data_IF_756162742748
#
_entry.id   IF_756162742748
#
_cell.length_a   1.000
_cell.length_b   1.000
_cell.length_c   1.000
_cell.angle_alpha   90.00
_cell.angle_beta   90.00
_cell.angle_gamma   90.00
#
_symmetry.space_group_name_H-M   'P 1'
#
loop_
_entity.id
_entity.type
_entity.pdbx_description
1 polymer ?
#
# COMPACT_ATOMS: atom_id res chain seq x y z
N UNK A 1 -46.90 -43.19 -21.07
CA UNK A 1 -45.53 -43.65 -20.99
C UNK A 1 -44.22 -42.62 -21.30
N UNK A 2 -43.61 -41.55 -21.14
CA UNK A 2 -42.85 -40.83 -21.36
C UNK A 2 -42.48 -39.50 -20.37
N UNK A 3 -41.89 -39.86 -19.72
CA UNK A 3 -41.45 -38.68 -18.40
C UNK A 3 -39.78 -38.10 -18.82
N UNK A 4 -40.05 -36.65 -19.05
CA UNK A 4 -38.80 -35.87 -19.05
C UNK A 4 -37.72 -35.39 -18.67
N UNK A 5 -36.67 -36.00 -17.99
CA UNK A 5 -35.56 -35.78 -17.41
C UNK A 5 -34.76 -34.36 -18.19
N UNK A 6 -34.89 -33.40 -16.96
CA UNK A 6 -34.19 -32.30 -17.54
C UNK A 6 -32.45 -32.61 -16.33
N UNK A 7 -31.41 -32.18 -17.70
CA UNK A 7 -30.28 -32.00 -17.01
C UNK A 7 -29.56 -30.95 -17.12
N UNK A 8 -29.54 -30.11 -16.18
CA UNK A 8 -28.33 -29.09 -15.95
C UNK A 8 -26.99 -29.29 -15.99
N UNK A 9 -26.12 -28.84 -17.24
CA UNK A 9 -24.87 -28.70 -17.50
C UNK A 9 -24.54 -26.88 -16.63
N UNK A 10 -23.38 -27.07 -15.31
CA UNK A 10 -22.75 -25.89 -15.34
C UNK A 10 -21.76 -26.23 -15.52
N UNK A 11 -21.19 -25.36 -17.31
CA UNK A 11 -20.62 -24.80 -17.31
C UNK A 11 -19.36 -23.63 -16.41
N UNK A 12 -18.39 -24.00 -15.85
CA UNK A 12 -17.36 -22.82 -15.49
C UNK A 12 -16.57 -22.82 -16.87
N UNK A 13 -16.68 -21.53 -16.81
CA UNK A 13 -15.52 -20.93 -17.59
C UNK A 13 -14.76 -19.87 -17.32
N UNK A 14 -13.40 -20.57 -17.18
CA UNK A 14 -11.78 -19.72 -17.37
C UNK A 14 -11.08 -19.45 -18.46
N UNK A 15 -10.36 -18.91 -18.55
CA UNK A 15 -9.45 -18.35 -19.78
C UNK A 15 -9.78 -16.59 -20.11
N UNK A 16 -9.36 -15.79 -19.88
CA UNK A 16 -9.09 -14.43 -20.60
C UNK A 16 -8.25 -14.86 -21.83
N UNK A 17 -8.72 -14.44 -23.01
CA UNK A 17 -8.06 -14.29 -24.16
C UNK A 17 -7.16 -13.29 -24.65
N UNK A 18 -6.12 -12.78 -24.74
CA UNK A 18 -6.06 -11.14 -24.98
C UNK A 18 -6.22 -11.38 -27.01
N UNK A 19 -6.94 -9.99 -26.40
CA UNK A 19 -7.35 -9.78 -28.00
C UNK A 19 -6.14 -8.63 -28.41
N UNK A 20 -5.12 -9.50 -29.26
CA UNK A 20 -5.05 -8.67 -30.60
C UNK A 20 -5.90 -8.27 -32.21
N UNK A 21 -6.39 -6.87 -32.29
CA UNK A 21 -6.66 -6.26 -33.40
C UNK A 21 -6.17 -5.55 -33.63
N UNK A 22 -5.82 -5.89 -35.35
CA UNK A 22 -5.20 -5.60 -36.52
C UNK A 22 -6.58 -4.80 -36.96
N UNK A 23 -6.50 -3.43 -37.44
CA UNK A 23 -7.59 -2.55 -38.21
C UNK A 23 -6.92 -1.81 -39.15
N UNK A 24 -7.58 -2.36 -40.18
CA UNK A 24 -7.55 -1.45 -41.49
C UNK A 24 -8.64 -0.65 -41.77
N UNK A 25 -8.28 0.52 -42.49
CA UNK A 25 -8.82 2.01 -42.34
C UNK A 25 -9.92 1.69 -43.31
N UNK A 26 -11.01 2.09 -43.57
CA UNK A 26 -11.78 3.36 -44.67
C UNK A 26 -13.34 4.14 -43.76
N UNK A 27 -13.26 5.49 -43.99
CA UNK A 27 -14.44 6.43 -43.97
C UNK A 27 -15.40 6.13 -43.92
N UNK A 28 -16.21 6.92 -43.40
CA UNK A 28 -17.60 7.97 -43.23
C UNK A 28 -18.88 7.84 -42.64
N UNK A 29 -19.03 8.63 -41.85
CA UNK A 29 -19.92 9.06 -40.71
C UNK A 29 -21.68 8.67 -41.13
N UNK A 30 -22.27 8.22 -39.89
CA UNK A 30 -23.39 8.55 -39.37
C UNK A 30 -23.63 8.14 -37.72
N UNK A 31 -23.59 8.72 -36.74
CA UNK A 31 -24.43 8.49 -35.67
C UNK A 31 -25.45 7.32 -35.56
N UNK A 32 -25.03 6.32 -34.09
CA UNK A 32 -25.65 5.36 -33.46
C UNK A 32 -25.25 5.81 -32.05
N UNK A 33 -26.30 5.72 -30.82
CA UNK A 33 -26.72 6.04 -29.38
C UNK A 33 -25.93 4.52 -29.25
N UNK A 34 -24.77 4.73 -28.60
CA UNK A 34 -24.36 3.41 -27.70
C UNK A 34 -23.94 4.14 -26.37
N UNK A 35 -24.39 3.72 -25.28
CA UNK A 35 -24.14 3.97 -23.63
C UNK A 35 -22.66 3.64 -23.14
N UNK A 36 -22.16 4.52 -23.06
CA UNK A 36 -21.01 4.08 -22.07
C UNK A 36 -21.20 3.92 -21.10
N UNK A 37 -21.11 2.12 -21.02
CA UNK A 37 -21.40 1.56 -19.98
C UNK A 37 -19.81 1.65 -18.88
N UNK A 38 -19.66 1.97 -17.83
CA UNK A 38 -18.57 1.55 -16.81
C UNK A 38 -17.26 1.45 -17.47
N UNK A 39 -16.05 2.28 -17.33
CA UNK A 39 -14.82 1.94 -16.71
C UNK A 39 -14.97 2.02 -15.50
N UNK A 40 -14.59 1.00 -14.39
CA UNK A 40 -13.74 1.17 -13.70
C UNK A 40 -12.75 1.47 -13.24
N UNK A 41 -12.30 3.06 -12.32
CA UNK A 41 -11.32 3.15 -12.34
C UNK A 41 -10.75 2.41 -11.43
N UNK A 42 -9.29 1.06 -11.57
CA UNK A 42 -8.64 0.43 -11.10
C UNK A 42 -7.63 2.04 -11.06
N UNK A 43 -7.89 2.16 -9.68
CA UNK A 43 -6.69 3.19 -9.04
C UNK A 43 -5.23 2.35 -9.20
N UNK A 44 -4.38 2.43 -10.10
CA UNK A 44 -2.77 1.78 -9.99
C UNK A 44 -2.77 1.99 -8.88
N UNK A 45 -2.22 0.87 -7.57
CA UNK A 45 -1.68 1.47 -6.47
C UNK A 45 0.09 1.37 -6.83
N UNK A 46 0.21 2.83 -6.24
CA UNK A 46 1.69 3.14 -6.64
C UNK A 46 2.21 2.65 -5.18
N UNK A 47 3.84 1.96 -5.62
CA UNK A 47 4.35 1.50 -3.83
C UNK A 47 5.22 2.45 -3.87
N UNK A 48 5.95 2.69 -2.62
CA UNK A 48 6.21 3.56 -2.01
C UNK A 48 5.63 4.34 -1.08
N UNK A 49 6.27 5.75 -0.49
CA UNK A 49 5.63 6.23 0.53
C UNK A 49 5.00 7.28 -0.15
N UNK A 50 3.95 8.20 0.40
CA UNK A 50 3.26 9.55 0.02
C UNK A 50 3.02 10.23 1.63
N UNK A 51 3.80 11.47 1.92
CA UNK A 51 3.40 12.07 2.94
C UNK A 51 2.36 12.71 2.75
N UNK A 52 1.53 12.71 3.57
CA UNK A 52 0.03 13.53 4.12
C UNK A 52 0.13 14.86 4.51
N UNK A 53 -0.74 15.78 3.72
CA UNK A 53 -0.82 17.23 4.16
C UNK A 53 -1.25 17.08 5.96
N UNK A 54 -0.79 18.32 6.04
CA UNK A 54 -0.90 18.66 7.55
C UNK A 54 -2.31 18.73 7.44
N UNK A 55 -3.15 18.22 8.45
CA UNK A 55 -4.77 18.53 8.56
C UNK A 55 -4.63 20.23 9.21
N UNK A 56 -5.31 20.44 8.86
CA UNK A 56 -5.83 22.31 8.93
C UNK A 56 -5.32 22.62 10.01
N UNK A 57 -6.15 22.08 11.58
CA UNK A 57 -6.59 22.25 12.65
C UNK A 57 -4.82 22.25 13.28
N UNK A 58 -3.67 22.13 12.49
CA UNK A 58 -2.10 22.58 13.25
C UNK A 58 -1.38 23.14 12.26
N UNK A 59 -2.34 23.68 11.46
CA UNK A 59 -1.49 25.10 10.76
C UNK A 59 -0.17 26.08 11.62
N UNK A 60 0.09 26.28 12.85
CA UNK A 60 0.57 27.09 13.61
C UNK A 60 2.17 26.61 14.41
N UNK A 61 2.37 25.51 13.81
CA UNK A 61 3.72 24.91 13.90
C UNK A 61 4.61 25.12 13.25
N UNK A 62 5.73 25.67 13.38
CA UNK A 62 6.92 25.91 12.33
C UNK A 62 7.90 24.89 11.97
N UNK A 63 7.26 22.93 12.46
CA UNK A 63 7.79 22.22 11.54
C UNK A 63 6.81 21.35 11.00
N UNK A 64 6.93 21.20 9.53
CA UNK A 64 4.98 20.84 9.32
C UNK A 64 5.45 19.28 8.84
N UNK A 65 6.78 18.68 8.52
CA UNK A 65 7.01 18.08 6.92
C UNK A 65 6.11 16.24 7.47
N UNK A 66 6.48 16.03 8.77
CA UNK A 66 5.41 14.70 9.15
C UNK A 66 4.25 14.64 10.10
N UNK A 67 3.52 16.10 10.49
CA UNK A 67 2.12 15.71 11.26
C UNK A 67 0.83 15.38 10.63
N UNK A 68 1.28 15.51 9.51
CA UNK A 68 -0.26 14.80 8.63
C UNK A 68 -0.13 13.45 8.33
N UNK A 69 1.41 12.75 8.66
CA UNK A 69 1.12 11.17 8.47
C UNK A 69 1.82 11.15 7.45
N UNK A 70 2.19 9.57 6.81
CA UNK A 70 2.09 9.04 5.69
C UNK A 70 1.71 7.44 5.52
N UNK A 71 1.02 7.53 4.33
CA UNK A 71 0.88 6.12 3.63
C UNK A 71 1.50 5.67 2.76
N UNK A 72 2.48 4.35 2.95
CA UNK A 72 2.97 3.29 2.03
C UNK A 72 2.52 2.20 1.94
N UNK A 73 3.00 1.87 0.60
CA UNK A 73 2.20 0.43 -0.14
C UNK A 73 3.39 -0.17 -0.41
N UNK A 74 3.87 -1.08 0.28
CA UNK A 74 4.56 -2.23 -0.30
C UNK A 74 4.05 -3.71 -0.59
N UNK A 75 4.59 -4.31 -1.52
CA UNK A 75 4.12 -5.57 -1.64
C UNK A 75 5.46 -6.51 -0.62
N UNK A 76 4.88 -6.99 0.12
CA UNK A 76 5.61 -7.81 0.83
C UNK A 76 6.32 -9.02 0.55
N UNK A 77 5.33 -9.79 -0.17
CA UNK A 77 5.86 -11.50 -0.73
C UNK A 77 4.92 -10.92 -2.16
N UNK A 78 5.25 -11.43 -3.40
CA UNK A 78 4.51 -12.15 -4.92
C UNK A 78 3.34 -12.46 -4.27
N UNK A 79 2.98 -13.28 -3.46
CA UNK A 79 2.21 -13.85 -3.42
C UNK A 79 1.00 -13.32 -1.88
N UNK A 80 1.08 -12.31 -1.69
CA UNK A 80 0.37 -11.78 -0.66
C UNK A 80 0.00 -10.30 -1.29
N UNK A 81 -1.45 -9.68 -0.96
CA UNK A 81 -1.85 -8.72 -1.26
C UNK A 81 -0.88 -7.63 -1.17
N UNK A 82 -0.86 -6.31 -1.69
CA UNK A 82 -0.54 -5.85 -1.44
C UNK A 82 -0.82 -4.97 0.22
N UNK A 83 0.20 -3.95 1.18
CA UNK A 83 0.15 -3.95 2.88
C UNK A 83 0.23 -2.35 2.37
N UNK A 84 -0.57 -1.84 3.04
CA UNK A 84 -0.87 -0.36 3.39
C UNK A 84 -0.58 0.02 5.35
N UNK A 85 0.09 0.81 5.14
CA UNK A 85 1.34 1.16 6.04
C UNK A 85 0.75 2.92 6.30
N UNK A 86 -0.14 2.87 7.30
CA UNK A 86 -0.30 4.15 7.81
C UNK A 86 0.34 4.63 8.66
N UNK A 87 1.09 5.48 8.48
CA UNK A 87 2.22 6.21 9.49
C UNK A 87 1.50 7.26 10.21
N UNK A 88 0.42 7.20 11.43
CA UNK A 88 0.21 8.16 11.94
C UNK A 88 0.91 8.89 12.63
N UNK A 89 0.48 10.74 12.00
CA UNK A 89 1.30 11.73 12.60
C UNK A 89 1.07 12.10 14.04
N UNK A 90 1.88 12.41 14.71
CA UNK A 90 1.76 12.54 16.20
C UNK A 90 1.33 14.29 16.44
N UNK A 91 0.81 14.24 17.69
CA UNK A 91 0.26 15.56 17.78
C UNK A 91 0.99 16.24 18.28
N UNK A 92 2.10 15.75 18.80
CA UNK A 92 3.07 16.63 19.52
C UNK A 92 4.70 16.87 18.91
N UNK A 93 5.20 18.20 19.39
CA UNK A 93 5.74 19.48 18.94
C UNK A 93 7.02 19.10 18.47
N UNK A 94 7.41 17.61 18.43
CA UNK A 94 8.59 16.86 17.33
C UNK A 94 8.28 16.89 16.04
N UNK A 95 7.18 16.43 15.97
CA UNK A 95 6.58 15.91 14.38
C UNK A 95 7.33 14.74 14.01
N UNK A 96 6.99 13.67 14.61
CA UNK A 96 6.95 11.97 14.44
C UNK A 96 5.63 11.09 14.39
N UNK A 97 6.07 10.12 13.96
CA UNK A 97 4.75 9.09 13.73
C UNK A 97 4.56 8.50 15.03
N UNK A 98 3.30 8.74 15.26
CA UNK A 98 3.09 7.94 16.65
C UNK A 98 2.75 6.43 16.91
N UNK A 99 2.43 5.93 15.78
CA UNK A 99 2.37 4.45 15.59
C UNK A 99 1.98 4.43 13.60
N UNK A 100 1.96 3.16 13.80
CA UNK A 100 1.94 2.47 12.40
C UNK A 100 0.60 1.65 12.25
N UNK A 101 -0.33 1.76 11.53
CA UNK A 101 -1.31 0.68 11.20
C UNK A 101 -1.47 0.35 9.88
N UNK A 102 -1.74 -0.71 9.85
CA UNK A 102 -1.53 -2.02 8.64
C UNK A 102 -2.79 -2.43 8.34
N UNK A 103 -3.26 -1.94 6.74
CA UNK A 103 -3.90 -3.07 6.30
C UNK A 103 -3.34 -4.23 5.09
N UNK A 104 -4.38 -4.37 4.56
CA UNK A 104 -4.13 -5.58 3.72
C UNK A 104 -5.00 -5.24 2.38
N UNK A 105 -4.38 -5.31 0.93
CA UNK A 105 -5.53 -5.32 0.20
C UNK A 105 -6.14 -3.89 -0.31
N UNK A 106 -7.38 -3.84 -0.17
CA UNK A 106 -8.22 -2.72 -0.46
C UNK A 106 -8.70 -2.27 0.94
N UNK A 107 -8.55 -3.35 1.99
CA UNK A 107 -9.73 -3.60 3.07
C UNK A 107 -8.82 -2.48 3.99
N UNK A 108 -9.94 -1.17 4.45
CA UNK A 108 -9.69 -0.41 5.64
C UNK A 108 -9.52 -0.62 6.59
N UNK A 109 -9.68 -1.86 6.93
CA UNK A 109 -10.01 -2.78 8.41
C UNK A 109 -8.27 -2.88 8.99
N UNK A 110 -7.42 -2.04 10.21
CA UNK A 110 -6.59 -2.83 10.26
C UNK A 110 -6.33 -3.66 10.74
N UNK A 111 -5.40 -4.90 10.07
CA UNK A 111 -5.15 -5.91 10.97
C UNK A 111 -3.86 -5.94 12.65
N UNK A 112 -3.42 -4.81 12.15
CA UNK A 112 -1.76 -4.44 13.26
C UNK A 112 -1.89 -3.29 13.08
N UNK A 113 -1.45 -2.77 14.92
CA UNK A 113 -0.66 -1.79 14.59
C UNK A 113 0.76 -2.12 15.42
N UNK A 114 1.80 -1.02 15.19
CA UNK A 114 2.90 -1.11 15.41
C UNK A 114 3.21 -0.04 16.04
N UNK A 115 3.70 0.10 17.65
CA UNK A 115 4.53 0.90 18.30
C UNK A 115 5.76 1.67 17.52
N UNK A 116 5.60 2.72 17.55
CA UNK A 116 6.75 3.56 17.21
C UNK A 116 7.42 4.08 18.72
N UNK A 117 9.16 3.92 18.38
CA UNK A 117 9.87 4.39 19.52
C UNK A 117 9.66 5.88 18.83
N UNK A 118 10.04 7.23 19.48
CA UNK A 118 10.54 8.74 19.39
C UNK A 118 11.61 8.57 17.90
N UNK A 119 11.24 9.02 16.96
CA UNK A 119 12.28 9.16 15.67
C UNK A 119 12.48 11.05 15.83
N UNK A 120 13.84 11.01 15.31
CA UNK A 120 14.04 12.34 14.47
C UNK A 120 13.41 12.41 13.23
N UNK A 121 12.92 13.89 12.54
CA UNK A 121 11.91 14.02 11.39
C UNK A 121 13.41 13.62 10.39
N UNK A 122 12.74 13.48 9.51
CA UNK A 122 13.25 12.67 8.32
C UNK A 122 13.51 14.27 7.32
N UNK A 123 14.79 14.01 6.70
CA UNK A 123 14.80 15.04 6.27
C UNK A 123 14.07 14.89 4.62
N UNK A 124 13.96 15.84 3.88
CA UNK A 124 12.78 16.14 3.00
C UNK A 124 13.64 15.47 1.83
N UNK A 125 13.04 14.50 1.30
CA UNK A 125 13.22 13.57 0.20
C UNK A 125 13.66 12.13 0.97
N UNK A 126 13.80 12.14 2.19
CA UNK A 126 14.78 10.99 2.01
C UNK A 126 14.10 9.66 2.61
N UNK A 127 14.45 8.36 2.31
CA UNK A 127 13.39 7.43 2.67
C UNK A 127 13.69 6.63 3.78
N UNK A 128 12.57 7.73 4.65
CA UNK A 128 12.59 7.35 6.58
C UNK A 128 12.01 5.95 6.58
N UNK A 129 11.18 4.89 5.49
CA UNK A 129 10.43 3.71 5.60
C UNK A 129 10.25 2.98 4.74
N UNK A 130 10.99 1.75 4.50
CA UNK A 130 11.48 1.05 3.62
C UNK A 130 10.78 -0.17 3.85
N UNK A 131 10.03 -1.13 2.56
CA UNK A 131 10.44 -2.39 2.75
C UNK A 131 11.99 -2.99 2.22
N UNK A 132 12.06 -4.03 2.90
CA UNK A 132 13.68 -4.59 1.83
C UNK A 132 13.86 -6.59 3.26
N UNK A 133 13.94 -7.54 2.21
CA UNK A 133 14.29 -8.95 2.95
C UNK A 133 15.40 -8.62 3.21
N UNK A 134 15.24 -8.08 5.07
CA UNK A 134 16.56 -8.24 5.81
C UNK A 134 17.26 -9.53 6.11
N UNK A 135 16.29 -10.48 6.16
CA UNK A 135 16.62 -12.13 6.82
C UNK A 135 16.59 -12.42 5.64
N UNK A 136 16.47 -12.33 4.47
CA UNK A 136 16.63 -13.35 3.38
C UNK A 136 15.69 -14.56 3.35
N UNK A 137 14.71 -14.28 3.93
CA UNK A 137 13.67 -15.68 3.70
C UNK A 137 12.55 -15.38 2.43
N UNK A 138 12.90 -14.48 1.62
CA UNK A 138 12.07 -14.06 0.61
C UNK A 138 10.63 -13.37 0.95
N UNK A 139 10.46 -12.80 2.06
CA UNK A 139 9.81 -11.58 2.42
C UNK A 139 10.12 -10.92 2.86
N UNK A 140 9.40 -9.82 2.68
CA UNK A 140 10.22 -8.13 2.80
C UNK A 140 9.92 -8.12 4.18
N UNK A 141 10.77 -7.18 5.08
CA UNK A 141 10.62 -6.57 6.17
C UNK A 141 10.22 -5.28 6.27
N UNK A 142 10.25 -4.72 7.59
CA UNK A 142 10.06 -3.13 7.20
C UNK A 142 11.03 -2.41 8.48
N UNK A 143 11.85 -1.40 7.63
CA UNK A 143 12.70 -0.45 8.89
C UNK A 143 11.75 1.07 8.15
N UNK A 144 12.17 1.66 9.73
CA UNK A 144 12.09 2.66 10.01
C UNK A 144 13.13 3.49 10.45
N UNK A 145 13.77 4.55 9.97
CA UNK A 145 14.42 5.55 10.92
C UNK A 145 14.20 5.87 11.68
N UNK A 146 15.02 5.83 12.94
CA UNK A 146 14.76 6.73 13.87
C UNK A 146 15.86 7.40 14.23
N UNK A 147 16.85 7.86 14.37
CA UNK A 147 17.83 9.13 14.59
C UNK A 147 18.80 9.32 13.68
N UNK A 148 18.93 10.73 13.35
CA UNK A 148 20.52 10.81 12.29
C UNK A 148 21.72 11.60 13.45
N UNK A 149 22.30 10.88 13.28
CA UNK A 149 23.44 11.36 14.02
C UNK A 149 24.29 12.76 13.15
N UNK A 150 24.82 14.18 13.68
CA UNK A 150 25.37 15.03 12.94
C UNK A 150 26.51 14.61 11.64
N UNK A 151 27.29 13.26 12.05
CA UNK A 151 28.22 12.89 11.10
C UNK A 151 27.92 11.60 9.95
N UNK A 152 26.16 12.07 9.80
CA UNK A 152 25.44 10.73 9.14
C UNK A 152 25.20 9.47 9.58
N UNK A 153 25.44 8.96 10.65
CA UNK A 153 25.10 7.89 11.14
C UNK A 153 23.50 8.00 11.58
N UNK A 154 23.01 6.95 11.03
CA UNK A 154 21.77 6.55 11.02
C UNK A 154 21.16 5.44 11.93
N UNK A 155 20.26 5.36 12.57
CA UNK A 155 19.93 4.32 13.18
C UNK A 155 18.25 3.72 12.93
N UNK A 156 17.71 3.19 13.21
CA UNK A 156 16.84 1.74 12.51
C UNK A 156 16.22 1.26 13.66
N UNK A 157 14.50 1.02 13.16
CA UNK A 157 13.85 0.04 13.89
C UNK A 157 13.28 -0.85 12.97
N UNK A 158 13.25 -2.28 13.14
CA UNK A 158 13.14 -2.97 12.25
C UNK A 158 11.89 -3.77 12.89
N UNK A 159 10.80 -4.32 12.04
CA UNK A 159 10.39 -5.64 12.48
C UNK A 159 10.51 -6.51 10.91
N UNK A 160 10.82 -7.99 11.86
CA UNK A 160 10.90 -8.66 10.95
C UNK A 160 8.89 -9.44 10.17
N UNK A 161 9.19 -9.96 8.93
CA UNK A 161 7.36 -10.24 8.77
C UNK A 161 7.46 -11.65 8.95
N UNK A 162 6.80 -12.49 9.39
CA UNK A 162 6.47 -13.47 10.12
C UNK A 162 5.21 -14.09 9.17
N UNK A 163 6.07 -15.07 7.47
CA UNK A 163 5.13 -15.67 7.12
C UNK A 163 4.07 -16.16 7.64
N UNK A 164 4.31 -16.91 8.61
CA UNK A 164 2.66 -18.23 9.40
C UNK A 164 1.83 -17.45 9.81
N UNK A 165 1.55 -16.50 10.20
CA UNK A 165 1.34 -15.34 11.26
C UNK A 165 0.26 -13.56 10.13
N UNK A 166 1.32 -14.12 9.37
CA UNK A 166 0.91 -12.78 8.16
C UNK A 166 1.09 -11.57 8.90
N UNK A 167 2.08 -11.37 10.12
CA UNK A 167 2.04 -10.44 10.56
C UNK A 167 3.70 -10.05 10.82
N UNK A 168 3.80 -8.58 11.29
CA UNK A 168 5.09 -7.68 11.47
C UNK A 168 5.53 -8.02 12.97
N UNK A 169 7.07 -8.54 13.32
CA UNK A 169 7.76 -8.54 14.68
C UNK A 169 8.81 -7.92 14.98
N UNK A 170 8.05 -7.47 16.03
CA UNK A 170 9.34 -6.44 16.11
C UNK A 170 10.99 -6.92 16.73
N UNK A 171 12.38 -6.62 15.93
CA UNK A 171 13.20 -6.55 16.38
C UNK A 171 13.45 -5.56 17.52
N UNK A 172 14.03 -6.36 19.03
CA UNK A 172 14.61 -5.63 20.22
C UNK A 172 16.01 -5.61 19.98
N UNK A 173 16.74 -4.49 19.80
CA UNK A 173 18.10 -4.23 20.07
C UNK A 173 18.45 -4.13 21.63
#
# INVERSE_FOLDING_TARGET
>A
MGIGISIWIIIQNFTNYQITVFSNISNETQKSIVQTSQNQNSEKIIEGCKILPLNEKFKNSTSEHLRGGAICNFTIHRNLPIYKFHLVGGINIYNVFDRIEISKGSENVFVQTLKIERIDSPQEDEEFFVAEDMNFDGYKDIRLILYQGETGNKGYTFWLFDPSKNFLLRIRN
#
